data_IF_209705352556
#
_entry.id   IF_209705352556
#
_cell.length_a   1.000
_cell.length_b   1.000
_cell.length_c   1.000
_cell.angle_alpha   90.00
_cell.angle_beta   90.00
_cell.angle_gamma   90.00
#
_symmetry.space_group_name_H-M   'P 1'
#
loop_
_entity.id
_entity.type
_entity.pdbx_description
1 polymer ?
#
# COMPACT_ATOMS: atom_id res chain seq x y z
N UNK A 1 -1.59 13.29 -4.50
CA UNK A 1 -3.09 13.85 -4.94
C UNK A 1 -2.84 14.10 -6.38
N UNK A 2 -2.41 15.44 -6.53
CA UNK A 2 -1.93 16.43 -7.64
C UNK A 2 -1.21 15.64 -9.20
N UNK A 3 -0.78 14.77 -8.58
CA UNK A 3 0.34 14.16 -9.62
C UNK A 3 -0.82 13.26 -10.26
N UNK A 4 -1.60 11.99 -9.38
CA UNK A 4 -2.54 11.18 -10.17
C UNK A 4 -3.64 12.23 -10.74
N UNK A 5 -3.67 12.81 -10.52
CA UNK A 5 -5.05 13.68 -10.93
C UNK A 5 -4.69 14.40 -12.88
N UNK A 6 -3.24 14.49 -12.79
CA UNK A 6 -2.59 14.80 -13.73
C UNK A 6 -2.00 13.91 -14.87
N UNK A 7 -1.58 13.16 -14.21
CA UNK A 7 -1.17 11.61 -15.10
C UNK A 7 -1.75 10.40 -15.01
N UNK A 8 -3.14 10.59 -14.42
CA UNK A 8 -3.86 8.80 -14.34
C UNK A 8 -4.79 9.58 -14.93
N UNK A 9 -5.96 8.49 -15.18
CA UNK A 9 -7.37 8.55 -15.22
C UNK A 9 -8.10 7.95 -14.06
N UNK A 10 -7.59 8.07 -12.79
CA UNK A 10 -7.64 7.54 -11.27
C UNK A 10 -8.68 8.96 -11.12
N UNK A 11 -10.22 8.56 -10.81
CA UNK A 11 -10.70 9.67 -10.07
C UNK A 11 -10.06 10.34 -8.97
N UNK A 12 -9.82 11.18 -8.45
CA UNK A 12 -8.99 11.87 -7.23
C UNK A 12 -9.93 13.14 -6.68
N UNK A 13 -9.99 13.54 -5.53
CA UNK A 13 -10.41 14.32 -5.35
C UNK A 13 -9.59 15.90 -5.65
N UNK A 14 -10.28 16.89 -6.39
CA UNK A 14 -9.51 18.25 -6.48
C UNK A 14 -9.07 18.89 -5.57
N UNK A 15 -7.92 19.41 -5.98
CA UNK A 15 -7.41 20.67 -4.34
C UNK A 15 -7.45 21.90 -4.64
N UNK A 16 -8.84 22.08 -3.93
CA UNK A 16 -8.80 23.40 -3.70
C UNK A 16 -8.23 24.21 -2.99
N UNK A 17 -7.43 23.83 -1.74
CA UNK A 17 -7.04 24.19 -1.05
C UNK A 17 -5.65 23.83 -0.23
N UNK A 18 -4.47 23.80 0.35
CA UNK A 18 -4.00 23.62 1.41
C UNK A 18 -3.08 24.28 2.05
N UNK A 19 -2.45 24.08 3.28
CA UNK A 19 -1.77 25.45 4.41
C UNK A 19 -1.30 24.19 5.29
N UNK A 20 -0.13 24.97 5.62
CA UNK A 20 0.71 24.49 7.13
C UNK A 20 -0.27 25.11 8.27
N UNK A 21 0.62 24.75 9.59
CA UNK A 21 -0.39 25.25 10.52
C UNK A 21 -0.54 26.74 10.86
N UNK A 22 0.48 27.75 10.39
CA UNK A 22 0.29 29.04 10.29
C UNK A 22 -1.03 29.38 9.51
N UNK A 23 -1.75 28.99 8.75
CA UNK A 23 -2.84 29.42 7.84
C UNK A 23 -4.08 28.85 8.14
N UNK A 24 -3.69 27.93 9.18
CA UNK A 24 -5.04 27.12 9.58
C UNK A 24 -5.76 27.75 11.22
N UNK A 25 -6.99 27.51 10.71
CA UNK A 25 -7.80 28.74 11.64
C UNK A 25 -6.97 27.87 13.54
N UNK A 26 -6.53 28.64 14.25
CA UNK A 26 -6.24 28.67 15.43
C UNK A 26 -4.73 27.45 16.01
N UNK A 27 -4.39 27.85 14.26
CA UNK A 27 -3.10 26.64 14.14
C UNK A 27 -2.81 25.46 14.55
N UNK A 28 -3.99 24.54 14.40
CA UNK A 28 -4.83 23.46 14.82
C UNK A 28 -3.59 22.11 13.57
N UNK A 29 -3.12 22.67 12.81
CA UNK A 29 -1.94 21.94 11.61
C UNK A 29 -2.19 22.31 10.27
N UNK A 30 -1.42 21.43 10.01
CA UNK A 30 -1.52 21.19 8.44
C UNK A 30 -3.26 20.74 8.15
N UNK A 31 -3.71 21.31 6.68
CA UNK A 31 -4.54 21.07 6.48
C UNK A 31 -4.82 21.14 4.50
N UNK A 32 -5.74 20.11 4.38
CA UNK A 32 -6.23 20.19 2.40
C UNK A 32 -7.68 20.34 2.45
N UNK A 33 -8.24 21.17 1.63
CA UNK A 33 -9.52 21.34 1.06
C UNK A 33 -9.61 21.03 0.15
N UNK A 34 -10.27 20.03 -0.41
CA UNK A 34 -10.67 19.77 -1.70
C UNK A 34 -12.06 19.22 -1.83
N UNK A 35 -12.67 18.89 -3.56
CA UNK A 35 -13.78 18.66 -3.83
C UNK A 35 -14.26 17.25 -3.31
N UNK A 36 -15.68 17.65 -2.90
CA UNK A 36 -16.43 16.15 -2.67
C UNK A 36 -16.59 15.31 -3.83
N UNK A 37 -16.44 13.87 -3.41
CA UNK A 37 -16.89 13.12 -4.76
C UNK A 37 -17.93 12.76 -4.30
N UNK A 38 -19.22 12.83 -5.20
CA UNK A 38 -20.32 11.92 -4.71
C UNK A 38 -20.02 10.77 -5.30
N UNK A 39 -20.91 10.45 -4.14
CA UNK A 39 -20.78 8.54 -3.80
C UNK A 39 -21.68 8.06 -3.09
N UNK A 40 -21.62 7.03 -3.21
CA UNK A 40 -22.69 6.17 -2.56
C UNK A 40 -22.78 5.24 -1.70
N UNK A 41 -21.09 4.07 -1.99
CA UNK A 41 -20.86 3.05 -1.03
C UNK A 41 -19.33 3.89 -1.78
N UNK A 42 -18.45 2.65 -0.31
CA UNK A 42 -17.10 2.33 -1.06
C UNK A 42 -17.10 0.90 -1.64
N UNK A 43 -15.55 0.38 -2.11
CA UNK A 43 -15.30 -1.16 -2.45
C UNK A 43 -15.47 -2.36 -1.13
N UNK A 44 -15.19 -1.92 -0.23
CA UNK A 44 -16.07 -2.57 1.13
C UNK A 44 -17.27 -3.14 0.75
N UNK A 45 -18.35 -2.02 0.41
CA UNK A 45 -19.71 -2.50 0.57
C UNK A 45 -19.99 -3.84 -0.88
N UNK A 46 -18.94 -3.56 -1.91
CA UNK A 46 -18.99 -4.13 -2.72
C UNK A 46 -18.85 -5.63 -2.54
N UNK A 47 -17.83 -5.83 -1.67
CA UNK A 47 -17.34 -7.39 -1.17
C UNK A 47 -17.72 -7.91 0.01
N UNK A 48 -18.09 -7.15 0.89
CA UNK A 48 -18.31 -7.14 2.44
C UNK A 48 -19.42 -9.00 2.73
N UNK A 49 -19.49 -9.75 3.53
CA UNK A 49 -20.37 -10.36 4.01
C UNK A 49 -21.29 -9.56 4.36
N UNK A 50 -22.96 -9.94 3.74
CA UNK A 50 -23.86 -9.04 3.96
C UNK A 50 -24.39 -9.06 5.97
N UNK A 51 -24.64 -8.20 6.28
CA UNK A 51 -25.05 -8.20 7.54
C UNK A 51 -24.31 -7.97 8.90
N UNK A 52 -23.17 -8.12 8.55
CA UNK A 52 -21.89 -7.43 8.62
C UNK A 52 -22.29 -5.89 9.03
N UNK A 53 -22.21 -5.19 10.26
CA UNK A 53 -22.65 -4.02 10.60
C UNK A 53 -20.80 -3.22 10.20
N UNK A 54 -21.36 -1.82 10.07
CA UNK A 54 -20.07 -0.84 9.26
C UNK A 54 -19.06 -0.44 10.29
N UNK A 55 -19.27 -0.78 11.70
CA UNK A 55 -18.40 -0.40 12.73
C UNK A 55 -17.74 -1.95 13.28
N UNK A 56 -18.32 -3.31 12.41
CA UNK A 56 -17.35 -4.45 12.82
C UNK A 56 -16.18 -4.30 11.29
N UNK A 57 -15.39 -5.44 11.72
CA UNK A 57 -14.36 -5.93 11.00
C UNK A 57 -14.64 -6.43 9.46
N UNK A 58 -14.65 -6.01 8.63
CA UNK A 58 -15.22 -6.52 6.90
C UNK A 58 -14.80 -7.57 7.26
N UNK A 59 -14.93 -8.28 6.31
CA UNK A 59 -15.00 -9.97 5.84
C UNK A 59 -15.08 -10.56 4.28
N UNK A 60 -14.55 -10.73 3.29
CA UNK A 60 -14.96 -11.05 2.33
C UNK A 60 -15.99 -12.20 1.89
N UNK A 61 -17.01 -11.91 1.42
CA UNK A 61 -18.00 -12.66 1.36
C UNK A 61 -18.15 -14.15 0.72
N UNK A 62 -17.89 -14.60 1.94
CA UNK A 62 -17.32 -16.32 1.17
C UNK A 62 -18.89 -17.15 0.02
N UNK A 63 -19.71 -16.30 -0.11
CA UNK A 63 -20.93 -16.77 -0.83
C UNK A 63 -20.41 -15.26 -2.23
N UNK A 64 -19.60 -15.12 -2.16
CA UNK A 64 -19.68 -13.88 -3.32
C UNK A 64 -19.92 -14.53 -4.41
N UNK A 65 -20.81 -13.87 -5.21
CA UNK A 65 -20.81 -14.40 -6.75
C UNK A 65 -19.69 -14.28 -7.84
N UNK A 66 -19.05 -15.02 -8.48
CA UNK A 66 -18.03 -14.57 -9.17
C UNK A 66 -17.83 -13.47 -9.76
N UNK A 67 -18.97 -13.45 -10.63
CA UNK A 67 -19.26 -12.13 -11.66
C UNK A 67 -18.89 -10.77 -10.66
N UNK A 68 -19.49 -10.64 -9.75
CA UNK A 68 -19.35 -9.72 -8.78
C UNK A 68 -17.83 -9.12 -7.99
N UNK A 69 -17.07 -10.44 -7.81
CA UNK A 69 -15.68 -10.58 -6.96
C UNK A 69 -14.58 -9.91 -8.24
N UNK A 70 -15.42 -10.68 -9.71
CA UNK A 70 -14.52 -10.30 -10.92
C UNK A 70 -14.57 -8.82 -10.94
N UNK A 71 -15.71 -8.08 -10.68
CA UNK A 71 -15.83 -6.57 -11.13
C UNK A 71 -15.50 -5.57 -10.28
N UNK A 72 -15.49 -6.13 -9.07
CA UNK A 72 -14.98 -5.31 -7.87
C UNK A 72 -13.11 -5.56 -7.91
N UNK A 73 -12.34 -6.50 -8.18
CA UNK A 73 -11.12 -6.65 -8.31
C UNK A 73 -10.84 -6.18 -10.14
N UNK A 74 -11.35 -5.83 -11.19
CA UNK A 74 -11.58 -5.23 -12.12
C UNK A 74 -11.26 -4.06 -11.57
N UNK A 75 -11.80 -3.56 -11.00
CA UNK A 75 -11.54 -1.77 -10.93
C UNK A 75 -10.77 -1.51 -9.79
N UNK A 76 -10.21 -2.44 -8.75
CA UNK A 76 -8.29 -2.22 -8.28
C UNK A 76 -7.84 -2.30 -8.81
N UNK A 77 -7.70 -3.55 -9.89
CA UNK A 77 -6.53 -3.83 -11.13
C UNK A 77 -6.50 -2.44 -11.87
N UNK A 78 -7.50 -2.08 -12.29
CA UNK A 78 -7.26 -0.79 -13.45
C UNK A 78 -6.77 0.30 -12.81
N UNK A 79 -6.54 0.52 -11.46
CA UNK A 79 -6.41 1.50 -10.53
C UNK A 79 -4.67 1.06 -10.01
N UNK A 80 -4.21 0.08 -10.17
CA UNK A 80 -2.78 -0.39 -9.71
C UNK A 80 -2.18 -0.37 -10.97
N UNK A 81 -2.28 -1.09 -11.79
CA UNK A 81 -2.08 -0.57 -13.47
C UNK A 81 -1.92 0.91 -13.68
N UNK A 82 -2.56 1.73 -13.09
CA UNK A 82 -2.02 3.26 -13.63
C UNK A 82 -1.03 3.43 -12.46
N UNK A 83 -0.93 3.25 -11.16
CA UNK A 83 -0.14 3.32 -10.30
C UNK A 83 1.31 2.98 -10.53
N UNK A 84 1.01 1.69 -11.07
CA UNK A 84 2.20 1.08 -11.60
C UNK A 84 2.93 1.17 -12.83
N UNK A 85 2.61 2.31 -13.92
CA UNK A 85 3.35 2.99 -14.73
C UNK A 85 4.00 3.77 -14.19
N UNK A 86 4.15 4.38 -13.53
CA UNK A 86 4.63 6.11 -13.10
C UNK A 86 6.29 5.25 -12.46
N UNK A 87 7.61 6.04 -13.12
CA UNK A 87 8.26 5.11 -12.91
C UNK A 87 9.06 6.85 -11.75
N UNK A 88 10.00 6.36 -10.75
CA UNK A 88 11.17 7.82 -10.18
C UNK A 88 12.70 6.85 -9.92
N UNK A 89 13.35 7.91 -10.16
CA UNK A 89 15.05 7.60 -9.94
C UNK A 89 15.04 7.06 -8.73
N UNK A 90 14.39 7.62 -7.14
CA UNK A 90 14.62 7.51 -6.21
C UNK A 90 13.65 6.14 -5.42
N UNK A 91 13.66 6.22 -4.10
CA UNK A 91 12.28 6.08 -3.05
C UNK A 91 12.26 6.96 -2.35
N UNK A 92 11.01 7.37 -2.55
CA UNK A 92 10.72 8.40 -1.62
C UNK A 92 9.55 8.99 -1.75
N UNK A 93 9.29 10.20 -1.46
CA UNK A 93 8.10 11.17 -1.32
C UNK A 93 8.25 12.33 -2.63
N UNK A 94 7.40 12.12 -3.65
CA UNK A 94 7.51 12.87 -5.29
C UNK A 94 6.92 14.36 -4.64
N UNK A 95 7.51 15.06 -5.43
CA UNK A 95 6.96 16.44 -5.26
C UNK A 95 7.25 17.11 -6.93
N UNK A 96 7.02 18.22 -7.38
CA UNK A 96 7.21 18.93 -8.61
C UNK A 96 8.90 19.29 -8.30
N UNK A 97 9.43 18.96 -9.04
CA UNK A 97 11.17 19.63 -9.51
C UNK A 97 10.88 21.11 -8.95
N UNK A 98 10.62 22.19 -9.85
CA UNK A 98 9.99 23.67 -9.48
C UNK A 98 8.97 23.90 -9.01
N UNK A 99 8.41 24.08 -8.01
CA UNK A 99 7.30 24.02 -6.98
C UNK A 99 7.00 25.79 -7.43
N UNK A 100 7.95 26.50 -7.41
CA UNK A 100 7.07 28.17 -7.90
C UNK A 100 7.34 28.13 -9.16
N UNK A 101 7.26 27.24 -10.64
CA UNK A 101 6.53 27.03 -11.99
C UNK A 101 5.43 26.23 -11.94
N UNK A 102 4.21 26.97 -12.01
CA UNK A 102 3.26 26.21 -12.35
C UNK A 102 3.01 25.81 -13.62
N UNK A 103 3.91 25.85 -14.44
CA UNK A 103 4.01 25.06 -15.84
C UNK A 103 4.79 23.56 -15.32
N UNK A 104 5.32 23.28 -14.91
CA UNK A 104 6.74 22.71 -14.63
C UNK A 104 5.96 21.43 -14.19
N UNK A 105 5.85 20.28 -14.91
CA UNK A 105 4.60 18.75 -14.92
C UNK A 105 6.62 18.00 -14.68
N UNK A 106 7.31 18.26 -14.27
CA UNK A 106 8.53 17.33 -13.77
C UNK A 106 8.07 17.09 -12.19
N UNK A 107 7.92 16.10 -12.13
CA UNK A 107 7.85 15.33 -10.39
C UNK A 107 9.22 14.24 -10.87
N UNK A 108 10.08 14.31 -9.17
CA UNK A 108 11.37 13.82 -8.52
C UNK A 108 11.17 13.39 -7.07
N UNK A 109 11.77 12.64 -6.86
CA UNK A 109 11.70 12.41 -5.40
C UNK A 109 12.80 13.36 -4.59
N UNK A 110 12.16 14.36 -3.90
CA UNK A 110 12.69 15.37 -2.85
C UNK A 110 12.76 14.69 -1.01
N UNK A 111 11.82 13.69 -1.03
CA UNK A 111 12.23 13.48 0.54
C UNK A 111 11.54 11.90 0.87
N UNK A 112 12.08 11.65 2.22
CA UNK A 112 11.76 10.50 2.66
C UNK A 112 10.82 9.74 1.97
N UNK A 113 10.41 8.73 1.76
CA UNK A 113 9.22 7.63 2.10
C UNK A 113 8.38 7.90 3.66
N UNK A 114 6.88 8.59 3.37
CA UNK A 114 5.92 8.50 4.25
C UNK A 114 5.34 7.97 4.21
N UNK A 115 6.04 6.50 4.89
CA UNK A 115 5.00 5.46 4.86
C UNK A 115 3.49 5.21 6.55
N UNK A 116 2.69 4.02 6.29
CA UNK A 116 1.55 4.27 7.36
C UNK A 116 2.40 3.54 8.67
N UNK A 117 3.23 2.67 8.19
CA UNK A 117 4.23 2.18 9.41
C UNK A 117 4.58 3.27 10.05
N UNK A 118 5.99 4.26 8.78
CA UNK A 118 6.42 5.60 9.88
C UNK A 118 5.16 6.08 10.68
N UNK A 119 4.07 6.74 10.35
CA UNK A 119 3.01 7.16 11.11
C UNK A 119 2.63 6.33 12.20
N UNK A 120 2.73 5.13 11.94
CA UNK A 120 1.78 4.33 13.22
C UNK A 120 3.05 4.15 14.12
N UNK A 121 4.11 4.34 13.74
CA UNK A 121 5.21 3.94 15.22
C UNK A 121 5.25 5.11 15.75
N UNK A 122 5.03 6.73 15.32
CA UNK A 122 5.24 8.23 15.61
C UNK A 122 4.22 8.16 16.62
N UNK A 123 2.76 7.94 15.63
CA UNK A 123 1.86 8.48 16.90
C UNK A 123 1.21 7.63 17.87
N UNK A 124 1.51 5.89 17.32
CA UNK A 124 0.68 4.92 18.59
C UNK A 124 2.32 4.07 19.20
N UNK A 125 2.82 4.27 18.75
CA UNK A 125 4.51 3.02 18.73
C UNK A 125 5.20 3.65 19.52
N UNK A 126 4.94 5.21 20.34
CA UNK A 126 6.06 5.58 21.26
C UNK A 126 7.81 5.66 20.70
N UNK A 127 7.67 5.78 19.05
CA UNK A 127 8.84 5.85 18.15
C UNK A 127 9.35 7.18 18.29
N UNK A 128 10.55 7.88 18.46
CA UNK A 128 10.85 9.05 18.08
C UNK A 128 11.16 9.48 16.85
N UNK A 129 10.30 10.67 16.47
CA UNK A 129 10.49 11.18 15.12
C UNK A 129 12.10 11.13 14.83
N UNK A 130 12.68 11.78 15.51
CA UNK A 130 14.22 12.12 14.68
C UNK A 130 14.99 10.58 14.57
N UNK A 131 14.57 9.39 14.83
CA UNK A 131 14.87 8.19 14.43
C UNK A 131 14.31 7.54 13.25
N UNK A 132 13.25 8.36 12.66
CA UNK A 132 12.52 7.77 11.34
C UNK A 132 14.00 8.58 10.32
N UNK A 133 13.70 7.06 9.30
CA UNK A 133 14.81 6.91 7.80
C UNK A 133 14.77 8.41 7.33
N UNK A 134 16.29 8.90 7.05
CA UNK A 134 15.53 10.48 6.57
C UNK A 134 15.27 10.38 5.00
N UNK A 135 15.68 9.80 4.48
CA UNK A 135 15.96 9.28 2.98
C UNK A 135 16.12 10.66 2.34
N UNK A 136 15.48 10.68 0.64
CA UNK A 136 15.45 9.41 0.28
C UNK A 136 16.37 8.44 0.05
N UNK A 137 15.95 7.10 -0.70
CA UNK A 137 16.82 5.93 -1.23
C UNK A 137 16.97 5.87 -2.48
N UNK A 138 18.74 6.11 -2.73
CA UNK A 138 19.21 5.93 -4.68
C UNK A 138 18.92 4.43 -4.68
N UNK A 139 19.10 3.21 -4.08
CA UNK A 139 18.48 1.49 -3.90
C UNK A 139 17.87 0.88 -3.11
N UNK A 140 17.06 -0.27 -3.04
CA UNK A 140 16.36 -0.98 -2.52
C UNK A 140 16.84 -1.49 -2.03
N UNK A 141 18.60 -1.48 -1.71
CA UNK A 141 19.18 -2.21 -0.41
C UNK A 141 19.25 -1.58 0.60
N UNK A 142 19.56 -0.17 0.27
CA UNK A 142 19.66 1.21 1.35
C UNK A 142 18.11 1.13 2.00
N UNK A 143 17.44 1.17 1.40
CA UNK A 143 15.47 1.06 1.75
C UNK A 143 15.04 0.24 2.59
N UNK A 144 15.52 -1.26 2.22
CA UNK A 144 15.62 -2.10 3.17
C UNK A 144 16.02 -2.43 4.49
N UNK A 145 17.60 -2.25 4.43
CA UNK A 145 18.52 -1.61 5.36
C UNK A 145 17.96 -0.59 6.81
N UNK A 146 17.55 0.47 6.00
CA UNK A 146 16.66 1.29 6.94
C UNK A 146 15.74 1.21 7.75
N UNK A 147 14.67 0.27 7.02
CA UNK A 147 13.37 -0.57 7.62
C UNK A 147 14.35 -1.32 8.66
N UNK A 148 15.28 -2.43 8.54
CA UNK A 148 15.32 -3.00 9.01
C UNK A 148 16.16 -2.49 10.63
N UNK A 149 16.67 -1.47 10.33
CA UNK A 149 17.35 -0.31 11.39
C UNK A 149 15.78 -0.37 11.95
N UNK A 150 15.34 0.58 11.74
CA UNK A 150 14.14 1.27 12.32
C UNK A 150 13.07 0.35 13.11
N UNK A 151 12.89 -0.95 12.79
CA UNK A 151 12.58 -2.07 13.38
C UNK A 151 13.42 -2.79 14.95
N UNK A 152 14.52 -2.46 14.35
CA UNK A 152 15.77 -2.32 15.60
C UNK A 152 14.99 -1.57 16.40
N UNK A 153 14.93 0.02 16.51
CA UNK A 153 14.97 1.22 17.06
C UNK A 153 13.75 1.16 17.85
N UNK A 154 12.56 0.71 16.89
CA UNK A 154 11.11 0.29 17.41
C UNK A 154 11.43 -0.71 18.89
N UNK A 155 12.09 -1.49 18.60
CA UNK A 155 12.22 -2.56 19.55
C UNK A 155 12.79 -2.33 20.75
N UNK A 156 13.73 -1.20 20.85
CA UNK A 156 14.88 -0.42 22.00
C UNK A 156 13.90 0.68 22.91
N UNK A 157 13.23 1.41 21.66
CA UNK A 157 12.02 2.18 21.95
C UNK A 157 10.50 2.19 22.66
N UNK A 158 9.87 0.91 21.83
CA UNK A 158 8.95 0.60 23.07
C UNK A 158 8.94 0.71 24.54
N UNK A 159 8.13 1.16 25.24
CA UNK A 159 7.90 0.66 26.87
C UNK A 159 6.62 0.75 26.64
N UNK A 160 6.26 -0.34 28.02
CA UNK A 160 5.53 -0.74 28.28
C UNK A 160 4.34 -1.49 27.63
N UNK A 161 3.82 -2.76 28.00
CA UNK A 161 2.99 -3.76 27.34
C UNK A 161 3.34 -3.91 25.64
N UNK A 162 4.60 -4.29 26.00
CA UNK A 162 5.70 -4.40 24.69
C UNK A 162 5.53 -6.22 24.27
N UNK A 163 5.68 -6.79 25.31
CA UNK A 163 5.41 -7.80 25.14
C UNK A 163 4.35 -8.48 25.90
N UNK A 164 3.61 -9.62 25.42
CA UNK A 164 2.83 -10.33 26.01
C UNK A 164 3.40 -11.55 27.06
N UNK A 165 4.49 -11.81 26.81
CA UNK A 165 5.67 -12.80 27.38
C UNK A 165 7.00 -13.20 27.12
N UNK A 166 8.00 -13.70 27.73
CA UNK A 166 9.11 -13.89 27.73
C UNK A 166 9.45 -14.37 25.98
N UNK A 167 8.32 -15.31 25.94
CA UNK A 167 8.32 -16.22 24.25
C UNK A 167 8.23 -15.63 23.37
N UNK A 168 6.86 -14.20 23.41
CA UNK A 168 6.37 -13.09 22.57
C UNK A 168 7.62 -12.30 22.51
N UNK A 169 8.35 -11.65 23.19
CA UNK A 169 9.58 -11.09 23.29
C UNK A 169 10.64 -11.54 22.27
N UNK A 170 11.08 -13.16 22.70
CA UNK A 170 11.32 -13.63 21.73
C UNK A 170 11.46 -13.99 20.51
N UNK A 171 9.96 -14.30 20.33
CA UNK A 171 9.90 -13.97 18.69
C UNK A 171 10.20 -12.67 18.55
N UNK A 172 9.62 -11.43 18.57
CA UNK A 172 9.30 -10.46 18.18
C UNK A 172 11.26 -10.17 17.66
N UNK A 173 11.90 -10.63 19.06
CA UNK A 173 13.35 -10.21 18.67
C UNK A 173 14.37 -10.74 17.79
N UNK A 174 13.58 -12.20 17.32
CA UNK A 174 13.95 -13.15 16.21
C UNK A 174 13.57 -12.55 14.94
N UNK A 175 12.67 -12.16 15.16
CA UNK A 175 11.93 -11.41 13.86
C UNK A 175 12.56 -10.57 12.75
N UNK A 176 13.09 -9.25 13.80
CA UNK A 176 13.43 -7.86 13.54
C UNK A 176 15.10 -8.56 13.21
N UNK A 177 15.40 -9.88 13.86
CA UNK A 177 16.73 -10.18 13.54
C UNK A 177 17.39 -10.67 12.21
N UNK A 178 16.14 -11.38 11.94
CA UNK A 178 16.43 -12.48 10.47
C UNK A 178 15.86 -11.70 9.55
N UNK A 179 14.76 -10.51 9.81
CA UNK A 179 14.68 -9.24 8.83
C UNK A 179 15.59 -8.58 8.34
N UNK A 180 16.76 -7.85 9.47
CA UNK A 180 17.81 -7.15 9.40
C UNK A 180 18.93 -8.00 8.67
N UNK A 181 19.25 -9.57 8.75
CA UNK A 181 19.98 -10.74 8.19
C UNK A 181 19.83 -10.29 6.77
N UNK A 182 18.34 -11.04 6.56
CA UNK A 182 17.76 -10.64 5.06
C UNK A 182 17.66 -9.95 4.27
N UNK A 183 17.98 -8.25 4.84
CA UNK A 183 17.87 -7.22 4.27
C UNK A 183 19.10 -6.97 3.82
N UNK A 184 20.43 -7.77 4.49
CA UNK A 184 21.82 -7.00 4.75
C UNK A 184 21.92 -7.98 3.30
N UNK A 185 21.79 -9.34 3.19
CA UNK A 185 21.78 -10.34 2.40
C UNK A 185 21.34 -10.13 1.00
N UNK A 186 20.84 -8.89 0.79
CA UNK A 186 20.08 -8.68 -0.59
C UNK A 186 18.93 -9.24 -0.86
N UNK A 187 18.45 -10.39 0.49
CA UNK A 187 17.24 -11.26 -0.36
C UNK A 187 16.20 -10.76 -0.43
N UNK A 188 15.89 -8.88 -0.27
CA UNK A 188 14.71 -8.40 -0.53
C UNK A 188 14.62 -7.83 -1.61
N UNK A 189 15.92 -8.17 -2.50
CA UNK A 189 16.12 -6.97 -4.05
C UNK A 189 16.14 -8.34 -5.01
N UNK A 190 14.94 -8.85 -4.97
CA UNK A 190 15.39 -9.92 -6.25
C UNK A 190 14.85 -9.07 -7.99
N UNK A 191 14.88 -7.75 -7.99
CA UNK A 191 14.72 -7.09 -8.81
C UNK A 191 15.73 -5.70 -9.23
N UNK A 192 15.59 -4.77 -9.75
CA UNK A 192 16.73 -3.86 -9.98
C UNK A 192 16.84 -2.79 -8.81
N UNK A 193 18.03 -3.16 -8.34
CA UNK A 193 18.42 -2.40 -6.99
C UNK A 193 18.38 -0.80 -7.09
N UNK A 194 18.63 -0.86 -8.41
CA UNK A 194 18.88 1.13 -8.64
C UNK A 194 17.36 1.38 -9.36
N UNK A 195 16.43 0.93 -9.28
CA UNK A 195 15.47 1.28 -10.31
C UNK A 195 15.04 0.94 -11.11
N UNK A 196 14.33 0.97 -12.36
CA UNK A 196 13.33 2.66 -11.93
C UNK A 196 12.32 2.14 -10.30
N UNK A 197 11.79 2.97 -9.68
CA UNK A 197 11.26 2.76 -8.74
C UNK A 197 9.85 3.17 -8.79
N UNK A 198 8.95 2.40 -8.61
CA UNK A 198 7.04 2.59 -8.98
C UNK A 198 6.40 3.03 -7.62
N UNK A 199 5.42 3.94 -8.27
CA UNK A 199 4.33 4.63 -7.40
C UNK A 199 3.74 3.39 -6.44
N UNK A 200 3.25 3.67 -5.19
CA UNK A 200 3.05 2.42 -4.47
C UNK A 200 2.48 3.37 -3.37
N UNK A 201 1.15 2.84 -2.97
CA UNK A 201 0.17 3.20 -1.44
C UNK A 201 0.17 2.62 -0.47
N UNK A 202 1.00 2.70 0.91
CA UNK A 202 0.78 1.06 2.27
C UNK A 202 -0.66 0.93 1.94
N UNK A 203 -1.66 2.25 1.97
CA UNK A 203 -3.41 2.43 2.37
C UNK A 203 -4.01 2.20 0.98
N UNK A 204 -3.23 1.71 0.14
CA UNK A 204 -4.55 1.31 -1.40
C UNK A 204 -4.73 0.25 -0.98
N UNK A 205 -6.01 0.41 -0.67
CA UNK A 205 -7.61 -1.13 -0.30
C UNK A 205 -8.75 -0.43 -0.57
N UNK A 206 -9.84 -1.42 -0.57
CA UNK A 206 -11.00 -1.10 -1.39
C UNK A 206 -11.72 0.11 -0.46
N UNK A 207 -11.20 0.15 1.02
CA UNK A 207 -11.97 1.18 1.51
C UNK A 207 -11.80 2.42 1.39
N UNK A 208 -10.53 3.04 0.89
CA UNK A 208 -10.42 4.28 0.07
C UNK A 208 -11.42 4.15 -1.40
N UNK A 209 -11.60 3.19 -1.62
CA UNK A 209 -12.51 3.45 -3.13
C UNK A 209 -13.82 3.62 -3.65
N UNK A 210 -14.56 4.50 -3.79
CA UNK A 210 -15.53 5.06 -3.57
C UNK A 210 -16.74 4.88 -5.03
N UNK A 211 -17.65 4.41 -4.64
CA UNK A 211 -18.27 4.01 -5.70
C UNK A 211 -19.97 4.39 -5.94
N UNK A 212 -20.27 4.85 -7.05
CA UNK A 212 -21.77 4.40 -7.23
C UNK A 212 -22.86 3.39 -6.50
N UNK A 213 -24.26 3.76 -6.93
CA UNK A 213 -25.63 2.72 -6.56
C UNK A 213 -24.90 1.38 -7.20
N UNK A 214 -24.87 1.10 -8.37
CA UNK A 214 -24.14 0.50 -8.99
C UNK A 214 -22.79 -0.42 -9.01
N UNK A 215 -21.92 0.05 -7.77
CA UNK A 215 -20.68 -0.27 -7.60
C UNK A 215 -19.17 0.35 -8.09
N UNK A 216 -20.52 1.02 -9.23
CA UNK A 216 -18.92 1.26 -9.93
C UNK A 216 -18.01 2.71 -9.39
N UNK A 217 -16.82 2.02 -9.51
CA UNK A 217 -15.83 3.49 -8.76
C UNK A 217 -15.95 4.62 -9.43
N UNK A 218 -16.02 5.77 -9.08
CA UNK A 218 -16.17 7.46 -9.09
C UNK A 218 -15.14 7.85 -8.16
N UNK A 219 -14.46 7.26 -7.26
CA UNK A 219 -13.66 8.18 -6.47
C UNK A 219 -12.75 7.02 -5.92
N UNK A 220 -11.72 7.85 -5.93
CA UNK A 220 -10.29 7.09 -5.14
C UNK A 220 -9.51 8.18 -3.89
N UNK A 221 -9.49 8.19 -2.62
CA UNK A 221 -9.04 8.96 -1.64
C UNK A 221 -8.07 7.99 -0.68
N UNK A 222 -7.70 9.16 0.17
CA UNK A 222 -6.64 8.60 1.09
C UNK A 222 -5.28 8.19 0.91
N UNK A 223 -4.76 9.39 0.03
CA UNK A 223 -3.26 8.90 -0.55
C UNK A 223 -2.26 9.48 0.28
N UNK A 224 -1.89 9.67 1.38
CA UNK A 224 -1.02 9.85 2.03
C UNK A 224 -0.21 9.47 2.74
N UNK A 225 -0.03 8.20 2.07
CA UNK A 225 1.07 7.61 2.19
C UNK A 225 1.36 6.73 1.14
N UNK A 226 1.40 7.54 0.10
CA UNK A 226 1.71 7.09 -1.36
C UNK A 226 3.22 7.79 -1.84
N UNK A 227 3.85 6.68 -2.29
CA UNK A 227 5.77 7.52 -2.56
C UNK A 227 6.11 6.46 -3.52
N UNK A 228 7.42 6.66 -4.00
CA UNK A 228 8.27 5.56 -5.00
C UNK A 228 8.86 5.24 -3.92
N UNK A 229 8.34 3.47 -4.45
CA UNK A 229 8.78 1.95 -3.65
C UNK A 229 10.09 1.20 -4.51
N UNK A 230 10.24 0.46 -3.64
CA UNK A 230 10.85 -1.30 -4.87
C UNK A 230 10.08 -1.43 -5.56
N UNK A 231 10.10 -2.49 -6.49
CA UNK A 231 9.51 -2.84 -7.35
C UNK A 231 8.69 -4.00 -6.89
N UNK A 232 9.42 -4.89 -5.67
CA UNK A 232 9.00 -6.12 -5.14
C UNK A 232 7.22 -5.15 -4.46
N UNK A 233 7.19 -4.18 -4.15
CA UNK A 233 6.09 -3.51 -3.49
C UNK A 233 5.14 -3.71 -4.33
N UNK A 234 4.85 -3.02 -5.72
CA UNK A 234 4.15 -3.07 -6.75
C UNK A 234 3.98 -4.55 -7.36
N UNK A 235 4.91 -5.68 -7.00
CA UNK A 235 4.63 -7.34 -7.23
C UNK A 235 4.18 -7.83 -6.40
N UNK A 236 4.16 -7.07 -5.28
CA UNK A 236 3.34 -8.13 -3.89
C UNK A 236 2.14 -8.32 -4.52
N UNK A 237 1.16 -9.33 -3.69
CA UNK A 237 0.09 -9.89 -3.90
C UNK A 237 -0.67 -8.77 -2.57
N UNK A 238 -2.25 -7.64 -3.07
CA UNK A 238 -2.60 -6.78 -2.48
C UNK A 238 -3.02 -7.84 -1.02
N UNK A 239 -2.64 -7.22 0.00
CA UNK A 239 -3.54 -7.80 1.60
C UNK A 239 -4.45 -7.60 1.75
N UNK A 240 -5.46 -6.74 1.09
CA UNK A 240 -6.65 -6.54 1.29
C UNK A 240 -7.96 -7.73 0.28
N UNK A 241 -7.67 -8.77 -0.40
CA UNK A 241 -8.09 -9.49 -1.12
C UNK A 241 -9.36 -10.29 -0.16
N UNK A 242 -8.90 -10.82 1.52
CA UNK A 242 -9.90 -10.81 2.30
C UNK A 242 -10.72 -10.26 2.95
N UNK A 243 -10.39 -8.69 2.60
CA UNK A 243 -10.49 -7.59 3.93
C UNK A 243 -10.33 -7.76 5.04
N UNK A 244 -10.32 -8.92 5.53
CA UNK A 244 -9.77 -9.09 7.04
C UNK A 244 -8.36 -9.39 7.11
N UNK A 245 -7.28 -9.17 8.45
CA UNK A 245 -6.02 -9.75 8.45
C UNK A 245 -6.08 -10.80 8.59
N UNK A 246 -4.89 -11.86 8.62
CA UNK A 246 -4.55 -13.07 8.97
C UNK A 246 -4.62 -13.24 10.21
N UNK A 247 -4.14 -12.66 11.18
CA UNK A 247 -4.39 -12.09 12.81
C UNK A 247 -5.23 -12.26 13.37
N UNK A 248 -6.55 -11.94 12.48
CA UNK A 248 -8.12 -11.88 12.92
C UNK A 248 -9.03 -13.15 11.83
N UNK A 249 -8.18 -13.49 11.59
CA UNK A 249 -9.22 -14.66 10.63
C UNK A 249 -9.80 -16.10 11.70
N UNK A 250 -10.77 -15.95 11.68
CA UNK A 250 -11.71 -17.31 12.28
C UNK A 250 -11.26 -18.80 12.55
N UNK A 251 -10.99 -19.03 10.89
CA UNK A 251 -10.56 -20.10 10.60
C UNK A 251 -8.92 -20.53 10.80
N UNK A 252 -8.27 -19.41 11.16
CA UNK A 252 -6.48 -19.31 11.75
C UNK A 252 -6.28 -18.71 10.54
N UNK A 253 -4.80 -19.25 10.35
CA UNK A 253 -3.81 -18.83 9.41
C UNK A 253 -3.09 -19.77 8.04
N UNK A 254 -3.73 -20.73 7.98
CA UNK A 254 -3.90 -21.93 7.49
C UNK A 254 -5.46 -22.04 6.53
N UNK A 255 -6.24 -22.03 6.99
CA UNK A 255 -7.94 -21.54 6.88
C UNK A 255 -7.15 -19.78 5.46
N UNK A 256 -6.85 -19.20 6.10
CA UNK A 256 -6.98 -17.57 5.53
C UNK A 256 -5.85 -17.76 4.72
N UNK A 257 -4.67 -18.63 4.18
CA UNK A 257 -4.04 -18.94 3.28
C UNK A 257 -4.66 -19.34 2.12
N UNK A 258 -5.71 -20.87 2.65
CA UNK A 258 -6.61 -21.75 1.46
C UNK A 258 -7.08 -20.70 0.77
N UNK A 259 -8.11 -19.88 1.37
CA UNK A 259 -9.40 -18.80 0.88
C UNK A 259 -8.07 -17.56 -0.04
N UNK A 260 -7.02 -17.24 0.55
CA UNK A 260 -6.17 -16.22 -0.45
C UNK A 260 -5.56 -16.45 -1.44
N UNK A 261 -4.84 -17.74 -1.39
CA UNK A 261 -4.88 -18.61 -2.67
C UNK A 261 -5.40 -18.30 -3.37
N UNK A 262 -6.85 -18.80 -3.31
CA UNK A 262 -8.16 -18.97 -4.71
C UNK A 262 -8.43 -17.50 -4.94
N UNK A 263 -8.68 -16.90 -3.73
CA UNK A 263 -8.75 -15.41 -4.42
C UNK A 263 -7.51 -14.27 -5.37
N UNK A 264 -6.41 -15.02 -5.00
CA UNK A 264 -5.25 -14.43 -5.76
C UNK A 264 -5.23 -15.42 -7.23
N UNK A 265 -5.78 -16.15 -7.09
CA UNK A 265 -6.36 -16.43 -8.74
C UNK A 265 -7.19 -15.66 -9.06
N UNK A 266 -8.36 -15.46 -8.83
CA UNK A 266 -9.52 -15.02 -9.14
C UNK A 266 -8.34 -13.19 -9.84
N UNK A 267 -7.86 -12.69 -8.80
CA UNK A 267 -7.23 -11.20 -9.08
C UNK A 267 -6.39 -11.32 -10.09
N UNK A 268 -5.38 -12.41 -10.32
CA UNK A 268 -4.58 -12.79 -11.47
C UNK A 268 -5.24 -12.88 -12.68
N UNK A 269 -6.08 -13.62 -13.24
CA UNK A 269 -6.63 -13.50 -14.18
C UNK A 269 -7.37 -12.48 -14.59
N UNK A 270 -7.87 -11.17 -13.76
CA UNK A 270 -8.57 -10.32 -14.11
C UNK A 270 -7.34 -9.03 -14.43
N UNK A 271 -6.43 -9.30 -13.61
CA UNK A 271 -5.30 -8.44 -13.98
C UNK A 271 -4.50 -8.83 -15.26
N UNK A 272 -4.63 -10.11 -16.03
CA UNK A 272 -4.18 -10.25 -17.14
C UNK A 272 -5.17 -9.61 -18.16
N UNK A 273 -6.44 -10.14 -18.07
CA UNK A 273 -7.58 -9.89 -18.90
C UNK A 273 -7.21 -7.90 -18.87
N UNK A 274 -7.18 -6.99 -17.90
CA UNK A 274 -6.88 -5.28 -18.14
C UNK A 274 -5.87 -5.26 -18.39
N UNK A 275 -4.43 -5.72 -18.33
CA UNK A 275 -3.11 -5.75 -18.75
C UNK A 275 -3.06 -6.03 -20.44
N UNK A 276 -4.57 -7.27 -21.01
CA UNK A 276 -4.03 -7.41 -22.73
C UNK A 276 -4.93 -6.45 -23.21
N UNK A 277 -6.24 -5.71 -22.42
CA UNK A 277 -7.07 -4.67 -23.13
C UNK A 277 -6.00 -3.17 -22.81
N UNK A 278 -5.01 -3.06 -22.33
CA UNK A 278 -4.54 -1.87 -22.03
C UNK A 278 -3.21 -2.13 -22.67
N UNK A 279 -2.45 -2.84 -23.25
CA UNK A 279 -1.24 -3.32 -24.45
C UNK A 279 -2.20 -3.06 -25.91
N UNK A 280 -3.19 -4.22 -25.90
CA UNK A 280 -3.37 -3.83 -27.09
C UNK A 280 -4.41 -2.41 -27.67
N UNK A 281 -4.13 -1.36 -26.10
CA UNK A 281 -4.61 -0.16 -26.94
C UNK A 281 -3.44 0.69 -26.73
N UNK A 282 -2.32 0.16 -26.44
CA UNK A 282 -0.82 1.12 -26.84
C UNK A 282 -0.63 2.10 -25.30
N UNK A 283 -1.43 1.31 -24.31
CA UNK A 283 -1.50 1.90 -22.86
C UNK A 283 -0.36 1.70 -22.04
N UNK A 284 0.08 0.24 -21.95
CA UNK A 284 0.90 -0.69 -21.19
C UNK A 284 1.81 -1.38 -21.86
N UNK A 285 3.00 -1.33 -21.49
CA UNK A 285 4.32 -2.25 -22.54
C UNK A 285 3.90 -3.77 -21.83
N UNK A 286 4.80 -4.53 -22.29
CA UNK A 286 4.69 -6.43 -22.50
C UNK A 286 5.38 -6.22 -20.66
N UNK A 287 6.62 -5.31 -20.80
CA UNK A 287 7.50 -5.54 -19.29
C UNK A 287 6.96 -4.86 -17.86
N UNK A 288 5.29 -4.06 -18.36
CA UNK A 288 5.08 -3.15 -17.38
C UNK A 288 3.88 -4.60 -16.71
N UNK A 289 3.32 -5.97 -16.98
CA UNK A 289 2.61 -6.41 -16.46
C UNK A 289 3.06 -6.92 -14.76
N UNK A 290 1.83 -6.56 -13.91
CA UNK A 290 1.83 -6.58 -12.72
C UNK A 290 1.74 -8.59 -12.82
N UNK A 291 0.86 -9.27 -13.40
CA UNK A 291 0.27 -10.20 -12.97
C UNK A 291 1.20 -11.40 -13.20
N UNK A 292 2.28 -11.29 -14.01
CA UNK A 292 3.33 -12.04 -14.02
C UNK A 292 4.51 -12.04 -12.50
N UNK A 293 4.83 -11.06 -12.32
CA UNK A 293 5.44 -10.83 -11.07
C UNK A 293 4.60 -11.16 -9.90
N UNK A 294 3.85 -10.73 -9.76
CA UNK A 294 2.71 -11.33 -8.40
C UNK A 294 2.49 -12.63 -8.55
N UNK A 295 2.43 -13.31 -9.43
CA UNK A 295 1.99 -15.06 -9.90
C UNK A 295 3.12 -15.21 -8.74
N UNK A 296 4.52 -14.97 -9.29
CA UNK A 296 5.96 -15.48 -8.90
C UNK A 296 6.28 -14.79 -7.37
N UNK A 297 5.41 -13.87 -6.79
CA UNK A 297 6.07 -12.98 -5.77
C UNK A 297 4.79 -13.86 -4.96
N UNK A 298 3.55 -14.59 -4.72
CA UNK A 298 2.67 -14.90 -4.01
C UNK A 298 2.82 -16.37 -4.05
N UNK A 299 3.50 -17.12 -4.46
CA UNK A 299 4.39 -18.36 -4.62
C UNK A 299 5.22 -18.37 -3.06
N UNK A 300 6.16 -17.25 -2.88
CA UNK A 300 7.12 -17.04 -2.23
C UNK A 300 7.03 -16.88 -1.01
N UNK A 301 5.86 -15.97 -1.09
CA UNK A 301 5.09 -15.25 0.42
C UNK A 301 4.29 -16.26 1.38
N UNK A 302 3.55 -17.26 0.32
CA UNK A 302 2.75 -18.45 0.80
C UNK A 302 3.67 -19.14 1.36
N UNK A 303 5.14 -19.27 1.27
CA UNK A 303 6.16 -20.56 1.09
C UNK A 303 6.87 -20.25 3.15
N UNK A 304 6.41 -18.91 3.46
CA UNK A 304 7.04 -18.17 4.04
C UNK A 304 6.82 -16.73 4.90
N UNK A 305 5.48 -16.96 5.14
CA UNK A 305 4.14 -16.20 5.77
C UNK A 305 4.54 -15.00 6.25
N UNK A 306 3.91 -13.88 5.83
CA UNK A 306 3.58 -12.51 6.05
C UNK A 306 4.34 -11.92 4.98
N UNK A 307 2.81 -10.66 4.69
CA UNK A 307 2.55 -9.54 4.35
C UNK A 307 3.81 -8.51 3.71
N UNK A 308 3.21 -7.50 2.63
CA UNK A 308 3.80 -6.67 1.83
C UNK A 308 4.82 -5.85 2.85
N UNK A 309 6.27 -6.19 2.36
CA UNK A 309 6.79 -5.29 3.49
C UNK A 309 6.80 -4.08 4.06
N UNK A 310 5.84 -3.32 3.52
CA UNK A 310 5.32 -2.53 4.37
C UNK A 310 3.93 -2.56 5.53
N UNK A 311 3.45 -4.04 5.11
CA UNK A 311 1.77 -3.77 5.92
C UNK A 311 1.87 -5.09 7.25
N UNK A 312 3.21 -5.40 7.58
CA UNK A 312 3.37 -5.32 9.29
C UNK A 312 2.68 -4.56 10.36
N UNK A 313 1.69 -4.47 10.27
CA UNK A 313 0.75 -3.57 11.50
C UNK A 313 1.14 -4.63 12.53
N UNK A 314 2.01 -3.85 13.23
CA UNK A 314 2.52 -4.96 14.85
C UNK A 314 1.27 -4.63 15.20
N UNK A 315 0.99 -5.77 15.69
CA UNK A 315 -0.51 -6.20 16.06
C UNK A 315 0.47 -5.86 17.59
N UNK A 316 0.42 -4.74 18.69
CA UNK A 316 0.34 -4.90 19.78
C UNK A 316 -0.52 -5.97 20.68
#
# INVERSE_FOLDING_TARGET
MRFLEFHTSIPVPHILRYGMAEESPDELGPFIIMEYIDHKYDLIDALNTPGIPDDERPMLDPQIAEERLIFAYGQMAGIMLQLSKHTFAEIGCIARANEDDDFDDVWVVKHRPLTLNMNELVQVGNFPPHLLPDGPFPTSSSYYRALADMHLAHLVTQRNDAVASPEDCRANCIARFLFRKLAREGRFCKYHERGPFKLFCDDFRPANVLTNAEFQVVGAVDWEYTYAAPLEFAYSAPFWLLLDLPEYWPGGLDDWTNVYETRLGTLLRVLEEREKVAIDRGLLSEEHRLSTYMREAGRVEISGLTTQPGVVGLST
#
